data_IF_016080821197
#
_entry.id   IF_016080821197
#
_cell.length_a   1.000
_cell.length_b   1.000
_cell.length_c   1.000
_cell.angle_alpha   90.00
_cell.angle_beta   90.00
_cell.angle_gamma   90.00
#
_symmetry.space_group_name_H-M   'P 1'
#
loop_
_entity.id
_entity.type
_entity.pdbx_description
1 polymer ?
#
# COMPACT_ATOMS: atom_id res chain seq x y z
N UNK A 1 -1.03 6.27 -16.81
CA UNK A 1 0.09 5.92 -15.98
C UNK A 1 1.23 5.42 -17.39
N UNK A 2 0.95 4.29 -17.51
CA UNK A 2 1.43 3.48 -18.56
C UNK A 2 1.90 3.72 -19.56
N UNK A 3 1.14 4.93 -20.50
CA UNK A 3 1.29 5.66 -21.69
C UNK A 3 2.13 6.63 -21.49
N UNK A 4 3.02 6.89 -20.13
CA UNK A 4 3.71 8.46 -20.20
C UNK A 4 4.67 8.19 -19.35
N UNK A 5 5.01 6.55 -18.13
CA UNK A 5 5.96 6.28 -17.73
C UNK A 5 6.35 5.32 -17.84
N UNK A 6 7.68 5.12 -18.55
CA UNK A 6 8.50 3.42 -18.12
C UNK A 6 8.43 2.98 -16.43
N UNK A 7 7.74 1.82 -16.28
CA UNK A 7 7.28 1.63 -15.19
C UNK A 7 7.95 0.12 -15.02
N UNK A 8 8.30 -0.20 -13.66
CA UNK A 8 8.71 -1.05 -12.71
C UNK A 8 7.72 -1.28 -11.80
N UNK A 9 7.24 -2.90 -11.69
CA UNK A 9 6.77 -3.42 -10.47
C UNK A 9 7.06 -4.11 -9.72
N UNK A 10 7.25 -3.83 -8.20
CA UNK A 10 7.80 -4.93 -7.46
C UNK A 10 6.15 -5.81 -6.47
N UNK A 11 6.45 -6.80 -6.45
CA UNK A 11 5.68 -7.92 -5.50
C UNK A 11 6.54 -8.55 -4.90
N UNK A 12 6.19 -9.31 -3.69
CA UNK A 12 6.80 -9.75 -2.57
C UNK A 12 5.97 -11.36 -3.40
N UNK A 13 5.01 -11.70 -4.06
CA UNK A 13 4.11 -12.83 -4.30
C UNK A 13 4.68 -12.76 -5.60
N UNK A 14 5.14 -14.15 -6.04
CA UNK A 14 5.27 -14.35 -7.47
C UNK A 14 3.59 -14.96 -7.98
N UNK A 15 3.25 -15.17 -7.47
CA UNK A 15 1.74 -15.43 -7.72
C UNK A 15 0.46 -14.05 -8.12
N UNK A 16 1.26 -13.17 -7.64
CA UNK A 16 0.57 -11.58 -8.38
C UNK A 16 0.95 -11.42 -9.18
N UNK A 17 2.69 -11.39 -9.68
CA UNK A 17 3.49 -11.47 -10.66
C UNK A 17 3.01 -11.92 -11.46
N UNK A 18 3.00 -13.35 -11.62
CA UNK A 18 2.18 -14.25 -12.85
C UNK A 18 1.38 -13.75 -13.12
N UNK A 19 -0.01 -12.73 -12.61
CA UNK A 19 -1.14 -12.10 -12.93
C UNK A 19 -0.52 -11.25 -13.90
N UNK A 20 -0.16 -10.01 -12.91
CA UNK A 20 -0.27 -8.79 -13.22
C UNK A 20 0.61 -8.77 -14.97
N UNK A 21 0.88 -9.41 -15.48
CA UNK A 21 1.26 -8.87 -17.01
C UNK A 21 -0.06 -9.15 -17.69
N UNK A 22 -0.95 -9.78 -17.52
CA UNK A 22 -1.99 -10.01 -17.94
C UNK A 22 -3.06 -9.01 -18.48
N UNK A 23 -2.51 -7.64 -17.59
CA UNK A 23 -3.46 -6.20 -17.95
C UNK A 23 -2.26 -5.34 -18.40
N UNK A 24 -1.30 -5.59 -17.79
CA UNK A 24 0.03 -4.68 -18.26
C UNK A 24 1.35 -5.37 -18.25
N UNK A 25 1.36 -5.57 -20.06
CA UNK A 25 2.15 -6.58 -20.53
C UNK A 25 3.72 -5.94 -20.85
N UNK A 26 3.71 -4.17 -20.98
CA UNK A 26 4.44 -3.41 -20.99
C UNK A 26 5.75 -3.54 -20.05
N UNK A 27 4.82 -4.13 -18.43
CA UNK A 27 6.07 -3.35 -17.01
C UNK A 27 6.91 -4.33 -16.89
N UNK A 28 7.97 -4.16 -16.48
CA UNK A 28 8.80 -4.98 -15.93
C UNK A 28 8.62 -5.50 -14.19
N UNK A 29 8.15 -6.47 -14.01
CA UNK A 29 8.58 -7.05 -13.02
C UNK A 29 9.20 -7.64 -12.20
N UNK A 30 9.23 -7.60 -11.33
CA UNK A 30 10.58 -7.69 -10.24
C UNK A 30 9.84 -8.24 -8.99
N UNK A 31 10.39 -9.94 -8.67
CA UNK A 31 9.78 -10.31 -6.97
C UNK A 31 10.83 -9.16 -5.90
N UNK A 32 9.96 -9.38 -5.24
CA UNK A 32 10.86 -8.89 -3.78
C UNK A 32 10.02 -8.16 -2.63
N UNK A 33 10.77 -8.01 -1.66
CA UNK A 33 10.27 -7.30 -0.56
C UNK A 33 10.24 -5.58 -0.32
N UNK A 34 9.49 -5.09 -0.70
CA UNK A 34 9.28 -3.46 -0.08
C UNK A 34 10.49 -2.84 0.58
N UNK A 35 10.46 -3.91 1.95
CA UNK A 35 11.97 -3.79 3.06
C UNK A 35 13.43 -3.07 2.68
N UNK A 36 13.46 -4.39 1.39
CA UNK A 36 14.84 -4.34 1.57
C UNK A 36 15.48 -4.95 0.21
N UNK A 37 14.45 -4.76 -1.17
CA UNK A 37 15.11 -5.16 -2.62
C UNK A 37 15.80 -4.00 -2.86
N UNK A 38 16.68 -4.22 -3.71
CA UNK A 38 17.70 -3.46 -4.39
C UNK A 38 17.72 -3.89 -5.74
N UNK A 39 17.09 -2.65 -7.10
CA UNK A 39 16.95 -2.91 -8.37
C UNK A 39 18.32 -2.33 -8.96
N UNK A 40 19.50 -1.56 -8.15
CA UNK A 40 20.64 -1.34 -8.83
C UNK A 40 19.94 -0.28 -10.14
N UNK A 41 18.94 0.64 -9.59
CA UNK A 41 18.73 1.51 -10.37
C UNK A 41 17.78 3.12 -9.51
N UNK A 42 17.92 3.81 -9.91
CA UNK A 42 17.01 5.28 -9.47
C UNK A 42 15.85 5.51 -10.57
N UNK A 43 14.65 6.27 -9.48
CA UNK A 43 13.45 6.32 -10.44
C UNK A 43 13.29 8.20 -10.51
N UNK A 44 11.88 8.10 -10.90
CA UNK A 44 11.59 9.74 -11.21
C UNK A 44 10.55 9.54 -9.59
N UNK A 45 10.09 8.53 -9.46
CA UNK A 45 8.57 8.73 -8.79
C UNK A 45 8.74 7.03 -8.31
N UNK A 46 8.75 6.90 -6.81
CA UNK A 46 8.34 5.72 -6.12
C UNK A 46 7.33 5.29 -5.25
N UNK A 47 5.96 4.58 -5.77
CA UNK A 47 4.87 4.19 -5.46
C UNK A 47 4.36 3.47 -3.90
N UNK A 48 4.16 3.59 -3.00
CA UNK A 48 3.60 2.43 -2.14
C UNK A 48 1.92 2.55 -1.86
N UNK A 49 1.41 2.05 -2.13
CA UNK A 49 -0.13 2.40 -1.74
C UNK A 49 -0.63 1.40 -0.98
N UNK A 50 -1.47 0.82 -1.03
CA UNK A 50 -2.32 -0.02 0.30
C UNK A 50 -1.70 -1.11 1.05
N UNK A 51 -0.64 -2.04 0.67
CA UNK A 51 1.00 -2.39 0.71
C UNK A 51 1.65 -2.12 2.01
N UNK A 52 1.72 -0.55 1.87
CA UNK A 52 2.50 -0.25 2.96
C UNK A 52 1.59 -0.65 4.71
N UNK A 53 0.29 -1.26 4.50
CA UNK A 53 -0.09 -1.10 5.59
C UNK A 53 0.43 -2.38 6.25
N UNK A 54 1.01 -3.38 5.68
CA UNK A 54 1.61 -4.65 5.86
C UNK A 54 3.09 -4.84 7.15
N UNK A 55 3.36 -3.13 6.98
CA UNK A 55 4.52 -3.44 8.27
C UNK A 55 3.90 -2.47 9.08
N UNK A 56 4.00 -3.63 10.12
CA UNK A 56 3.55 -3.91 11.87
C UNK A 56 4.78 -3.54 12.64
N UNK A 57 5.63 -2.95 12.36
CA UNK A 57 6.39 -2.05 12.92
C UNK A 57 6.90 -0.78 12.42
N UNK A 58 7.57 -0.01 13.78
CA UNK A 58 8.09 0.94 13.00
C UNK A 58 9.70 0.99 12.01
N UNK A 59 10.05 -0.35 12.96
CA UNK A 59 10.85 -0.45 12.06
C UNK A 59 10.78 -0.98 10.72
N UNK A 60 10.15 -1.83 10.34
CA UNK A 60 9.33 -2.17 9.13
C UNK A 60 9.00 -1.39 8.32
N UNK A 61 8.02 -0.03 8.81
CA UNK A 61 7.78 0.84 7.98
C UNK A 61 9.00 2.16 7.85
N UNK A 62 10.40 2.41 8.46
CA UNK A 62 11.09 3.11 7.88
C UNK A 62 12.20 1.96 7.13
N UNK A 63 12.27 0.46 6.77
CA UNK A 63 12.57 0.12 6.10
C UNK A 63 12.36 0.17 4.78
N UNK A 64 10.74 0.32 4.22
CA UNK A 64 9.93 0.50 3.56
C UNK A 64 10.13 1.66 2.87
N UNK A 65 10.53 3.08 4.01
CA UNK A 65 10.81 3.77 3.63
C UNK A 65 12.50 4.57 3.07
N UNK A 66 13.02 3.74 3.38
CA UNK A 66 14.76 4.06 3.23
C UNK A 66 14.69 2.87 2.11
N UNK A 67 14.05 1.66 1.46
CA UNK A 67 13.80 1.07 0.63
C UNK A 67 13.49 2.19 -0.74
N UNK A 68 12.58 2.94 -0.80
CA UNK A 68 11.84 3.86 -1.46
C UNK A 68 12.93 5.48 -1.73
N UNK A 69 13.40 5.70 -1.00
CA UNK A 69 14.61 6.72 -0.69
C UNK A 69 15.64 6.51 -1.59
N UNK A 70 16.38 5.30 -1.28
CA UNK A 70 17.39 4.86 -2.38
C UNK A 70 16.99 4.83 -3.35
N UNK A 71 15.82 4.38 -3.91
CA UNK A 71 15.77 4.24 -5.44
C UNK A 71 15.03 5.44 -6.16
N UNK A 72 14.95 6.74 -5.38
CA UNK A 72 14.62 7.83 -6.46
C UNK A 72 15.53 8.70 -6.79
N UNK A 73 15.48 9.10 -7.67
CA UNK A 73 16.39 10.15 -8.37
C UNK A 73 16.59 11.58 -7.26
N UNK A 74 17.61 12.23 -7.01
CA UNK A 74 17.89 13.25 -6.29
C UNK A 74 16.71 14.32 -7.56
N UNK A 75 15.64 14.42 -6.31
CA UNK A 75 14.43 15.46 -6.95
C UNK A 75 13.70 14.41 -7.08
N UNK A 76 13.70 13.47 -7.15
CA UNK A 76 12.34 12.41 -6.97
C UNK A 76 11.49 11.97 -6.05
N UNK A 77 10.10 11.65 -6.01
CA UNK A 77 8.95 11.57 -5.31
C UNK A 77 8.90 10.44 -4.63
N UNK A 78 8.60 9.94 -3.58
CA UNK A 78 8.00 9.05 -3.14
C UNK A 78 6.31 9.33 -2.40
N UNK A 79 5.62 8.26 -2.86
CA UNK A 79 3.78 9.02 -2.68
C UNK A 79 3.71 7.25 -1.83
N UNK A 80 3.03 7.45 -0.72
CA UNK A 80 2.05 6.57 0.08
C UNK A 80 1.20 7.49 0.41
N UNK A 81 0.02 6.28 1.23
CA UNK A 81 -1.31 6.89 1.88
C UNK A 81 -1.22 6.03 2.95
N UNK A 82 -1.74 6.45 4.02
CA UNK A 82 -2.83 5.80 5.26
C UNK A 82 -4.03 5.60 5.24
N UNK A 83 -4.42 4.28 5.16
CA UNK A 83 -6.17 4.01 5.17
C UNK A 83 -6.66 4.11 6.67
N UNK A 84 -6.09 3.43 7.53
CA UNK A 84 -6.04 3.25 8.80
C UNK A 84 -5.14 4.11 9.76
N UNK A 85 -5.68 4.36 10.76
CA UNK A 85 -4.65 5.26 11.98
C UNK A 85 -5.38 5.08 13.50
N UNK A 86 -4.99 5.25 14.69
CA UNK A 86 -5.87 4.87 15.58
C UNK A 86 -7.34 5.70 15.63
N UNK A 87 -7.14 7.09 15.64
CA UNK A 87 -7.99 7.99 15.42
C UNK A 87 -9.16 7.72 14.49
N UNK A 88 -9.04 6.78 13.22
CA UNK A 88 -9.92 6.70 12.17
C UNK A 88 -10.50 4.74 12.57
N UNK A 89 -9.41 4.25 12.94
CA UNK A 89 -10.05 2.77 13.40
C UNK A 89 -11.19 3.14 13.89
N UNK A 90 -12.06 1.82 13.63
CA UNK A 90 -13.51 1.33 14.42
C UNK A 90 -13.86 0.01 14.47
N UNK A 91 -13.63 -0.45 15.49
CA UNK A 91 -13.61 -1.63 16.30
C UNK A 91 -14.82 -2.41 15.61
N UNK A 92 -14.46 -3.85 15.38
CA UNK A 92 -15.52 -4.89 14.66
C UNK A 92 -16.31 -4.24 13.61
N UNK A 93 -15.77 -3.00 12.82
CA UNK A 93 -15.87 -2.17 11.71
C UNK A 93 -16.46 -3.25 10.53
N UNK A 94 -17.54 -4.22 9.91
CA UNK A 94 -17.79 -4.91 8.93
C UNK A 94 -18.23 -3.92 7.62
N UNK A 95 -17.44 -4.36 6.39
CA UNK A 95 -17.86 -3.67 5.32
C UNK A 95 -18.02 -4.67 4.33
N UNK A 96 -18.99 -4.51 3.27
CA UNK A 96 -19.49 -5.89 2.14
C UNK A 96 -18.69 -4.74 0.63
N UNK A 97 -18.62 -5.75 0.11
CA UNK A 97 -18.65 -4.85 -1.53
C UNK A 97 -19.22 -6.35 -2.34
N UNK A 98 -19.65 -5.95 -3.34
CA UNK A 98 -20.42 -7.22 -4.23
C UNK A 98 -20.02 -6.53 -5.81
N UNK A 99 -19.37 -7.80 -6.14
CA UNK A 99 -19.31 -7.27 -7.89
C UNK A 99 -19.45 -8.66 -8.91
N UNK A 100 -19.73 -7.89 -10.02
CA UNK A 100 -19.77 -9.26 -10.71
C UNK A 100 -19.56 -8.89 -12.44
N UNK A 101 -18.80 -9.63 -13.24
CA UNK A 101 -18.26 -9.72 -14.47
C UNK A 101 -18.41 -11.01 -15.20
N UNK A 102 -19.47 -11.11 -16.11
CA UNK A 102 -19.39 -12.24 -16.98
C UNK A 102 -20.67 -13.47 -15.88
N UNK A 103 -20.59 -14.30 -15.73
CA UNK A 103 -20.42 -15.37 -15.34
C UNK A 103 -20.30 -15.56 -14.03
N UNK A 104 -19.58 -14.51 -12.77
CA UNK A 104 -19.09 -14.71 -11.60
C UNK A 104 -19.58 -13.43 -11.23
N UNK A 105 -19.70 -13.84 -10.34
CA UNK A 105 -20.50 -12.69 -8.74
C UNK A 105 -19.42 -13.06 -7.99
N UNK A 106 -18.43 -11.98 -7.17
CA UNK A 106 -17.92 -11.74 -5.47
C UNK A 106 -18.54 -10.91 -4.64
N UNK A 107 -19.17 -11.57 -3.58
CA UNK A 107 -19.51 -10.87 -2.39
C UNK A 107 -18.21 -10.88 -1.39
N UNK A 108 -17.93 -9.80 -1.13
CA UNK A 108 -16.75 -9.76 -0.33
C UNK A 108 -17.55 -9.35 0.94
N UNK A 109 -17.07 -9.66 2.09
CA UNK A 109 -16.79 -8.92 3.55
C UNK A 109 -15.74 -9.20 4.49
N UNK A 110 -15.64 -7.82 4.77
CA UNK A 110 -14.64 -7.67 5.44
C UNK A 110 -14.96 -7.59 7.15
N UNK A 111 -14.28 -7.93 7.75
CA UNK A 111 -14.34 -7.33 9.32
C UNK A 111 -13.04 -6.88 10.06
N UNK A 112 -12.73 -5.94 10.60
CA UNK A 112 -11.70 -5.21 11.08
C UNK A 112 -12.08 -5.63 12.89
N UNK A 113 -10.72 -5.73 13.36
CA UNK A 113 -10.80 -6.12 14.85
C UNK A 113 -9.27 -5.65 15.23
N UNK A 114 -8.94 -4.87 16.19
CA UNK A 114 -8.09 -4.95 17.27
C UNK A 114 -7.71 -5.87 18.17
N UNK A 115 -7.59 -6.76 18.60
CA UNK A 115 -7.69 -7.42 19.88
C UNK A 115 -6.93 -7.20 20.99
N UNK A 116 -5.38 -6.39 20.57
CA UNK A 116 -4.82 -5.28 21.69
C UNK A 116 -4.31 -3.88 21.57
N UNK A 117 -4.90 -2.85 21.77
CA UNK A 117 -4.81 -1.47 21.41
C UNK A 117 -3.55 -1.08 21.80
N UNK A 118 -2.82 -1.36 23.01
CA UNK A 118 -1.44 -1.63 23.00
C UNK A 118 -0.29 -1.44 22.22
N UNK A 119 -0.84 -2.44 20.92
CA UNK A 119 0.16 -2.56 20.10
C UNK A 119 -0.08 -2.07 18.86
N UNK A 120 0.76 -2.47 17.78
CA UNK A 120 0.70 -1.22 16.74
C UNK A 120 -0.20 -2.01 15.53
N UNK A 121 -0.81 -2.81 15.77
CA UNK A 121 -1.79 -3.67 14.90
C UNK A 121 -2.88 -4.14 14.54
N UNK A 122 -3.99 -4.24 13.83
CA UNK A 122 -4.77 -4.55 13.64
C UNK A 122 -5.24 -6.16 12.56
N UNK A 123 -6.41 -6.74 13.01
CA UNK A 123 -6.82 -7.86 12.06
C UNK A 123 -7.79 -7.11 11.08
N UNK A 124 -7.81 -7.44 9.50
CA UNK A 124 -8.50 -7.81 8.63
C UNK A 124 -9.24 -9.43 8.23
N UNK A 125 -10.34 -9.43 8.71
CA UNK A 125 -10.70 -11.07 8.11
C UNK A 125 -11.64 -10.76 7.10
N UNK A 126 -11.30 -11.57 6.01
CA UNK A 126 -12.52 -11.12 4.44
C UNK A 126 -12.63 -12.73 4.53
N UNK A 127 -14.05 -12.56 3.87
CA UNK A 127 -15.13 -13.86 3.37
C UNK A 127 -15.37 -13.33 1.95
N UNK A 128 -14.63 -14.21 0.91
CA UNK A 128 -15.41 -14.44 0.16
C UNK A 128 -16.35 -15.17 -0.50
N UNK A 129 -17.32 -14.82 -0.85
CA UNK A 129 -18.45 -15.69 -1.61
C UNK A 129 -18.22 -15.50 -3.12
N UNK A 130 -17.95 -16.66 -3.82
CA UNK A 130 -17.51 -16.95 -5.13
C UNK A 130 -18.48 -17.39 -5.57
N UNK A 131 -19.52 -17.51 -6.34
CA UNK A 131 -20.49 -17.91 -7.53
C UNK A 131 -20.05 -17.76 -8.72
N UNK A 132 -20.00 -18.82 -9.48
CA UNK A 132 -19.21 -19.04 -10.86
C UNK A 132 -20.41 -20.51 -11.40
N UNK A 133 -21.11 -20.11 -12.61
CA UNK A 133 -21.57 -21.22 -13.69
C UNK A 133 -22.53 -21.57 -12.64
N UNK A 134 -23.50 -21.02 -11.79
CA UNK A 134 -23.98 -21.60 -10.44
C UNK A 134 -23.70 -22.52 -9.84
N UNK A 135 -21.99 -22.45 -9.06
CA UNK A 135 -21.16 -22.95 -8.27
C UNK A 135 -20.43 -22.13 -6.87
N UNK A 136 -20.91 -21.79 -6.16
CA UNK A 136 -20.72 -21.55 -5.11
C UNK A 136 -19.15 -21.65 -4.58
N UNK A 137 -18.11 -20.75 -4.25
CA UNK A 137 -16.94 -21.00 -3.65
C UNK A 137 -17.13 -20.09 -2.27
N UNK A 138 -16.59 -20.90 -1.17
CA UNK A 138 -16.33 -20.04 -0.02
C UNK A 138 -14.84 -20.14 0.24
N UNK A 139 -13.86 -18.61 0.58
CA UNK A 139 -12.96 -18.38 0.85
C UNK A 139 -12.27 -17.74 2.10
N UNK A 140 -11.52 -17.44 2.90
CA UNK A 140 -11.69 -16.95 3.76
C UNK A 140 -10.07 -16.62 3.80
N UNK A 141 -9.89 -15.05 4.35
CA UNK A 141 -8.11 -15.06 4.24
C UNK A 141 -8.22 -13.64 5.11
N UNK A 142 -7.02 -13.88 6.29
CA UNK A 142 -7.11 -13.20 7.42
C UNK A 142 -5.83 -12.37 7.24
N UNK A 143 -5.37 -10.77 7.73
CA UNK A 143 -4.55 -9.63 7.35
C UNK A 143 -4.03 -9.63 8.51
N UNK A 144 -2.86 -9.37 8.57
CA UNK A 144 -2.67 -8.73 10.14
C UNK A 144 -1.61 -6.88 9.41
N UNK A 145 -2.24 -6.01 10.07
CA UNK A 145 -1.72 -4.52 9.19
C UNK A 145 -1.59 -3.66 10.35
N UNK A 146 -0.41 -2.84 9.95
CA UNK A 146 0.11 -1.55 11.07
C UNK A 146 -1.22 -0.84 11.42
N UNK A 147 -0.90 -0.09 12.33
CA UNK A 147 -2.36 0.63 12.94
C UNK A 147 -1.19 1.91 13.64
N UNK A 148 -0.63 2.75 12.89
CA UNK A 148 0.11 3.70 13.62
C UNK A 148 -0.36 5.17 13.50
N UNK A 149 -0.17 6.07 14.11
CA UNK A 149 -0.63 7.46 14.41
C UNK A 149 -0.13 8.03 13.10
N UNK A 150 -1.04 9.59 12.57
CA UNK A 150 0.01 9.93 11.68
C UNK A 150 1.05 11.03 12.15
N UNK A 151 1.50 11.37 12.97
CA UNK A 151 2.78 11.74 13.72
C UNK A 151 4.14 10.48 13.57
N UNK A 152 3.64 9.66 13.44
CA UNK A 152 5.23 8.26 13.84
C UNK A 152 5.30 8.49 11.98
N UNK A 153 3.84 8.47 11.21
CA UNK A 153 4.52 8.17 9.77
C UNK A 153 5.23 9.81 9.76
N UNK A 154 5.11 10.52 10.04
CA UNK A 154 5.54 12.11 9.15
C UNK A 154 6.83 11.73 9.80
N UNK A 155 7.11 11.33 11.45
CA UNK A 155 8.48 11.56 11.88
C UNK A 155 9.25 10.58 11.26
N UNK A 156 9.08 9.65 10.79
CA UNK A 156 9.74 8.26 9.87
C UNK A 156 10.30 8.93 8.81
N UNK A 157 9.51 9.45 8.23
CA UNK A 157 9.61 9.51 6.92
C UNK A 157 10.88 10.43 6.83
N UNK A 158 10.38 12.19 7.59
CA UNK A 158 11.64 12.85 8.05
C UNK A 158 13.25 12.20 8.11
N UNK A 159 13.19 11.21 9.00
CA UNK A 159 14.59 10.39 9.60
C UNK A 159 14.86 10.00 8.26
N UNK A 160 13.85 9.21 7.81
CA UNK A 160 14.36 8.91 6.32
C UNK A 160 14.88 9.68 5.24
N UNK A 161 15.11 11.03 5.67
CA UNK A 161 15.50 12.00 4.76
C UNK A 161 14.35 12.67 3.41
N UNK A 162 13.43 12.75 4.02
CA UNK A 162 12.46 12.96 3.40
C UNK A 162 11.90 14.35 3.23
N UNK A 163 11.48 15.23 2.29
CA UNK A 163 10.81 16.42 2.48
C UNK A 163 9.44 16.50 2.53
N UNK A 164 8.70 16.31 3.19
CA UNK A 164 7.47 15.65 3.71
C UNK A 164 6.00 16.57 3.53
N UNK A 165 5.28 16.37 2.90
CA UNK A 165 4.20 17.09 2.66
C UNK A 165 3.17 16.22 2.88
N UNK A 166 1.50 16.67 3.32
CA UNK A 166 0.94 15.71 4.14
C UNK A 166 -0.05 16.28 3.35
N UNK A 167 -1.35 15.78 2.74
CA UNK A 167 -2.44 16.03 1.80
C UNK A 167 -3.54 14.99 2.17
N UNK A 168 -4.41 15.94 2.17
CA UNK A 168 -5.60 14.47 1.51
C UNK A 168 -6.21 13.92 0.34
N UNK A 169 -5.81 12.84 0.03
CA UNK A 169 -5.55 12.42 -1.27
C UNK A 169 -7.51 12.26 -1.79
N UNK A 170 -7.53 11.57 -3.11
CA UNK A 170 -9.04 11.68 -3.54
C UNK A 170 -9.60 10.31 -3.42
N UNK A 171 -11.12 10.95 -2.53
CA UNK A 171 -11.52 9.23 -1.68
C UNK A 171 -12.17 8.36 -2.90
N UNK A 172 -11.45 7.12 -2.53
CA UNK A 172 -11.96 6.24 -3.40
C UNK A 172 -13.74 5.81 -3.36
N UNK A 173 -14.57 6.18 -3.04
CA UNK A 173 -16.09 6.53 -3.18
C UNK A 173 -16.42 7.67 -3.27
N UNK A 174 -17.53 7.82 -4.00
CA UNK A 174 -18.71 9.37 -3.56
C UNK A 174 -18.63 9.24 -2.58
N UNK A 175 -18.70 10.35 -1.72
CA UNK A 175 -19.40 11.07 -0.50
C UNK A 175 -18.42 10.53 0.32
N UNK A 176 -16.96 9.43 0.60
CA UNK A 176 -15.80 9.18 1.72
C UNK A 176 -15.17 10.24 1.60
N UNK A 177 -14.38 10.38 2.86
CA UNK A 177 -12.89 11.19 2.88
C UNK A 177 -12.02 10.59 2.58
N UNK A 178 -10.99 11.59 1.99
CA UNK A 178 -9.85 10.58 1.23
C UNK A 178 -8.54 10.15 2.37
N UNK A 179 -8.06 9.78 1.90
CA UNK A 179 -7.01 8.82 2.82
C UNK A 179 -6.42 10.13 3.17
N UNK A 180 -5.23 10.04 4.42
CA UNK A 180 -4.00 11.17 4.72
C UNK A 180 -3.12 10.27 3.70
N UNK A 181 -2.55 11.51 2.95
CA UNK A 181 -1.45 10.67 2.18
C UNK A 181 -0.38 11.81 1.33
N UNK A 182 1.01 11.45 2.15
CA UNK A 182 1.92 11.74 1.91
C UNK A 182 2.73 11.90 0.46
N UNK A 183 3.15 13.34 -0.07
CA UNK A 183 4.15 13.40 -1.18
C UNK A 183 5.24 13.72 -0.68
N UNK A 184 6.38 12.87 -0.76
CA UNK A 184 7.67 12.89 0.47
C UNK A 184 9.41 13.27 -1.08
N UNK A 185 9.57 14.15 -1.01
CA UNK A 185 10.92 14.39 -1.91
C UNK A 185 11.95 14.28 -1.41
N UNK A 186 12.79 13.36 -2.23
CA UNK A 186 14.20 13.53 -2.03
C UNK A 186 14.94 14.49 -2.44
N UNK A 187 15.44 15.05 -1.54
CA UNK A 187 16.47 16.61 -1.35
C UNK A 187 16.99 16.36 -2.71
N UNK A 188 17.58 16.98 -3.53
CA UNK A 188 19.22 16.75 -4.23
C UNK A 188 19.86 17.45 -3.56
N UNK A 189 21.44 16.84 -3.15
CA UNK A 189 22.07 17.09 -2.28
C UNK A 189 22.47 18.44 -2.72
N UNK A 190 22.75 19.26 -2.05
CA UNK A 190 23.90 20.99 -2.31
C UNK A 190 25.23 20.47 -3.47
N UNK A 191 25.23 20.65 -4.20
CA UNK A 191 26.14 20.68 -5.11
C UNK A 191 26.93 21.58 -4.66
N UNK A 192 27.96 20.96 -3.73
CA UNK A 192 29.27 22.11 -3.42
C UNK A 192 29.76 21.83 -4.19
N UNK A 193 29.85 23.27 -4.89
CA UNK A 193 30.88 23.83 -6.02
C UNK A 193 31.92 24.11 -5.39
#
# INVERSE_FOLDING_TARGET
MKRSFEITGVDLSPAMLALAPRLNPEVAYRVGDMRSIRLRRTFDAVVIADSVAYMRTERELRAAFGTAFVHLAPGGVFLTYVERTPATFRQNATTRAVARRGDVEVVLIENQHDPDSADTTYESTFIYLIRSRGRLRVETDRHRLGLFPLPVWRRLLRMTGFRVTQVVGEPDRPGARGNATFVCVRSAGKRNL
#
